data_IF_347808854630
#
_entry.id   IF_347808854630
#
_cell.length_a   1.000
_cell.length_b   1.000
_cell.length_c   1.000
_cell.angle_alpha   90.00
_cell.angle_beta   90.00
_cell.angle_gamma   90.00
#
_symmetry.space_group_name_H-M   'P 1'
#
loop_
_entity.id
_entity.type
_entity.pdbx_description
1 polymer ?
#
# COMPACT_ATOMS: atom_id res chain seq x y z
N UNK A 1 -6.32 -24.82 2.21
CA UNK A 1 -5.10 -24.63 3.42
C UNK A 1 -4.01 -24.43 2.96
N UNK A 2 -3.85 -22.99 3.02
CA UNK A 2 -2.30 -22.74 3.17
C UNK A 2 -1.44 -23.75 4.12
N UNK A 3 -0.58 -23.94 3.34
CA UNK A 3 0.63 -24.95 3.90
C UNK A 3 1.25 -23.90 5.19
N UNK A 4 1.21 -24.85 6.26
CA UNK A 4 1.85 -24.17 7.37
C UNK A 4 3.32 -23.16 7.49
N UNK A 5 3.42 -22.40 6.59
CA UNK A 5 4.51 -21.38 6.19
C UNK A 5 4.57 -20.16 6.54
N UNK A 6 5.72 -19.52 7.27
CA UNK A 6 5.21 -17.82 7.21
C UNK A 6 7.11 -17.83 6.51
N UNK A 7 7.35 -16.29 6.34
CA UNK A 7 8.30 -15.52 5.55
C UNK A 7 8.51 -14.51 6.53
N UNK A 8 9.62 -14.28 7.02
CA UNK A 8 10.32 -13.09 7.04
C UNK A 8 11.13 -12.52 6.42
N UNK A 9 11.02 -11.55 6.48
CA UNK A 9 12.05 -10.76 5.61
C UNK A 9 12.15 -9.32 5.67
N UNK A 10 13.12 -8.77 5.28
CA UNK A 10 13.14 -6.80 5.93
C UNK A 10 12.75 -6.06 4.67
N UNK A 11 12.54 -4.91 4.47
CA UNK A 11 11.64 -4.13 3.50
C UNK A 11 13.00 -4.58 1.92
N UNK A 12 13.84 -4.22 2.28
CA UNK A 12 15.33 -4.27 1.34
C UNK A 12 15.25 -5.52 0.41
N UNK A 13 14.59 -6.27 1.45
CA UNK A 13 14.84 -8.13 0.55
C UNK A 13 13.38 -8.21 -0.26
N UNK A 14 12.53 -7.35 -0.50
CA UNK A 14 11.51 -7.68 -1.11
C UNK A 14 11.39 -6.33 -1.96
N UNK A 15 11.68 -7.27 -3.27
CA UNK A 15 12.58 -6.00 -4.88
C UNK A 15 11.00 -5.12 -5.08
N UNK A 16 9.72 -5.79 -4.88
CA UNK A 16 9.05 -4.90 -5.34
C UNK A 16 8.67 -3.41 -4.28
N UNK A 17 8.97 -3.89 -3.31
CA UNK A 17 8.46 -2.62 -2.22
C UNK A 17 10.25 -1.96 -2.50
N UNK A 18 11.01 -2.42 -2.81
CA UNK A 18 12.39 -1.51 -2.92
C UNK A 18 11.78 -0.83 -4.11
N UNK A 19 11.38 -0.92 -5.60
CA UNK A 19 11.23 -0.97 -6.85
C UNK A 19 10.34 0.47 -6.49
N UNK A 20 9.54 0.28 -6.06
CA UNK A 20 7.91 1.10 -5.61
C UNK A 20 8.38 2.35 -4.69
N UNK A 21 9.73 2.36 -4.07
CA UNK A 21 10.24 2.85 -3.17
C UNK A 21 9.53 2.69 -1.98
N UNK A 22 8.41 1.81 -1.46
CA UNK A 22 7.49 1.59 -0.48
C UNK A 22 8.72 1.47 0.79
N UNK A 23 8.68 2.09 1.25
CA UNK A 23 9.50 2.00 2.69
C UNK A 23 8.64 2.20 3.77
N UNK A 24 8.90 1.75 5.18
CA UNK A 24 7.45 1.23 6.00
C UNK A 24 6.44 2.57 6.65
N UNK A 25 7.22 3.80 6.34
CA UNK A 25 6.28 4.87 6.72
C UNK A 25 5.18 5.29 5.36
N UNK A 26 5.42 5.06 3.83
CA UNK A 26 4.88 4.66 3.03
C UNK A 26 3.66 3.99 3.03
N UNK A 27 4.32 2.88 3.41
CA UNK A 27 2.89 1.77 4.11
C UNK A 27 2.28 1.91 5.01
N UNK A 28 2.97 2.59 6.01
CA UNK A 28 1.67 3.17 7.11
C UNK A 28 0.97 4.16 6.70
N UNK A 29 1.33 5.16 6.06
CA UNK A 29 0.58 6.47 5.41
C UNK A 29 -0.60 5.13 4.45
N UNK A 30 -0.20 4.59 3.42
CA UNK A 30 -1.36 4.01 2.75
C UNK A 30 -2.45 2.93 3.74
N UNK A 31 -1.75 1.70 4.96
CA UNK A 31 -3.03 1.48 5.90
C UNK A 31 -3.84 2.63 6.22
N UNK A 32 -3.24 3.88 6.81
CA UNK A 32 -3.80 5.11 7.14
C UNK A 32 -4.45 5.97 6.55
N UNK A 33 -4.66 5.68 4.85
CA UNK A 33 -4.99 6.34 3.73
C UNK A 33 -4.42 8.13 3.92
N UNK A 34 -3.84 7.83 4.11
CA UNK A 34 -2.73 9.35 3.87
C UNK A 34 -1.65 9.40 2.93
N UNK A 35 -2.02 10.68 2.25
CA UNK A 35 -0.83 10.98 1.31
C UNK A 35 0.80 10.72 1.63
N UNK A 36 1.39 9.94 0.48
CA UNK A 36 2.76 10.48 1.42
C UNK A 36 4.12 11.08 0.20
N UNK A 37 5.28 11.55 0.64
CA UNK A 37 5.94 11.59 -0.63
C UNK A 37 7.58 10.39 0.19
N UNK A 38 7.77 9.53 -1.17
CA UNK A 38 8.45 8.55 -0.78
C UNK A 38 9.61 9.29 -0.42
N UNK A 39 10.41 8.77 1.18
CA UNK A 39 11.66 8.98 1.98
C UNK A 39 11.22 10.02 3.08
N UNK A 40 10.35 10.74 2.95
CA UNK A 40 10.30 11.79 3.66
C UNK A 40 8.63 10.99 4.72
N UNK A 41 9.10 11.42 5.99
CA UNK A 41 7.92 11.39 6.74
C UNK A 41 7.04 12.67 7.18
N UNK A 42 7.46 13.84 6.53
CA UNK A 42 6.66 15.30 7.22
C UNK A 42 6.17 15.55 5.80
N UNK A 43 5.02 14.98 5.45
CA UNK A 43 4.56 15.64 4.30
C UNK A 43 3.77 16.88 4.20
N UNK A 44 4.04 17.65 5.42
CA UNK A 44 2.90 18.81 5.46
C UNK A 44 4.22 19.77 4.71
N UNK A 45 4.95 19.56 4.88
CA UNK A 45 6.31 20.60 4.63
C UNK A 45 6.81 20.30 3.36
N UNK A 46 6.35 19.27 2.13
CA UNK A 46 6.07 19.02 0.97
C UNK A 46 4.76 19.09 -0.27
N UNK A 47 4.29 19.92 0.58
CA UNK A 47 2.53 19.90 -0.38
C UNK A 47 3.31 20.73 -1.46
N UNK A 48 4.12 21.48 -1.32
CA UNK A 48 4.01 22.67 -2.97
C UNK A 48 4.83 21.21 -4.14
N UNK A 49 4.77 19.83 -3.67
CA UNK A 49 5.79 19.16 -4.62
C UNK A 49 4.27 18.39 -5.21
N UNK A 50 3.42 18.67 -4.89
CA UNK A 50 2.00 18.06 -5.33
C UNK A 50 1.05 19.12 -6.59
N UNK A 51 0.50 18.49 -7.96
CA UNK A 51 0.01 19.05 -8.22
C UNK A 51 -1.42 18.51 -8.29
N UNK A 52 -2.07 19.80 -7.96
CA UNK A 52 -3.77 19.30 -7.53
C UNK A 52 -4.47 19.50 -9.40
N UNK A 53 -5.55 18.83 -9.31
CA UNK A 53 -6.41 18.48 -10.53
C UNK A 53 -7.83 18.15 -9.96
N UNK A 54 -8.90 19.10 -10.32
CA UNK A 54 -9.87 18.59 -9.46
C UNK A 54 -10.96 18.04 -11.03
N UNK A 55 -11.66 16.90 -10.85
CA UNK A 55 -12.75 16.85 -11.65
C UNK A 55 -14.06 15.93 -11.44
N UNK A 56 -15.33 16.52 -11.41
CA UNK A 56 -16.19 16.34 -10.62
C UNK A 56 -16.11 16.57 -9.65
N UNK A 57 -16.45 15.16 -8.44
CA UNK A 57 -16.31 14.83 -7.19
C UNK A 57 -15.26 14.11 -6.77
N UNK A 58 -14.30 14.06 -7.31
CA UNK A 58 -12.59 13.58 -6.89
C UNK A 58 -11.56 14.96 -7.62
N UNK A 59 -10.38 15.20 -6.07
CA UNK A 59 -9.65 15.42 -6.48
C UNK A 59 -8.15 14.58 -6.83
N UNK A 60 -7.31 14.85 -7.55
CA UNK A 60 -6.03 14.23 -7.85
C UNK A 60 -4.87 14.99 -7.49
N UNK A 61 -3.81 14.50 -6.53
CA UNK A 61 -3.05 15.08 -6.33
C UNK A 61 -1.64 13.82 -7.11
N UNK A 62 -0.90 14.82 -7.80
CA UNK A 62 0.44 14.07 -8.69
C UNK A 62 1.36 14.88 -8.15
N UNK A 63 2.00 13.76 -7.70
CA UNK A 63 3.81 14.18 -7.43
C UNK A 63 4.25 14.24 -8.33
N UNK A 64 4.91 15.49 -8.46
CA UNK A 64 5.42 16.47 -9.89
C UNK A 64 7.03 16.05 -10.15
N UNK A 65 7.68 15.54 -8.74
CA UNK A 65 9.44 15.38 -8.66
C UNK A 65 9.72 14.26 -8.75
N UNK A 66 9.05 13.20 -8.39
CA UNK A 66 9.46 11.65 -8.13
C UNK A 66 10.38 11.33 -9.56
N UNK A 67 11.64 10.88 -9.33
CA UNK A 67 12.63 10.65 -10.64
C UNK A 67 12.20 9.25 -11.59
N UNK A 68 12.13 8.33 -10.91
CA UNK A 68 11.59 7.38 -11.65
C UNK A 68 9.82 6.80 -11.48
N UNK A 69 9.07 7.05 -11.04
CA UNK A 69 7.80 7.06 -10.61
C UNK A 69 6.33 7.84 -10.77
N UNK A 70 5.65 7.79 -10.77
CA UNK A 70 4.47 8.47 -11.10
C UNK A 70 3.51 8.37 -9.70
N UNK A 71 3.73 8.86 -8.83
CA UNK A 71 2.95 8.85 -7.39
C UNK A 71 1.43 9.62 -7.63
N UNK A 72 0.12 9.15 -7.95
CA UNK A 72 -1.13 9.63 -8.18
C UNK A 72 -1.77 9.29 -6.84
N UNK A 73 -2.93 10.10 -6.22
CA UNK A 73 -3.53 10.01 -5.04
C UNK A 73 -5.20 11.01 -5.47
N UNK A 74 -5.98 9.96 -5.30
CA UNK A 74 -7.33 10.49 -5.80
C UNK A 74 -8.19 10.41 -4.57
N UNK A 75 -8.53 11.76 -3.81
CA UNK A 75 -9.24 12.15 -3.12
C UNK A 75 -10.94 11.80 -3.24
N UNK A 76 -11.92 11.81 -2.66
CA UNK A 76 -12.89 12.37 -2.60
C UNK A 76 -13.33 14.07 -2.43
N UNK A 77 -13.34 14.97 -3.11
CA UNK A 77 -13.33 16.13 -2.45
C UNK A 77 -14.26 16.57 -1.58
N UNK A 78 -15.45 16.21 -1.40
CA UNK A 78 -16.67 15.99 -0.05
C UNK A 78 -15.84 15.91 1.51
N UNK A 79 -14.55 14.83 1.06
CA UNK A 79 -14.38 14.54 2.64
C UNK A 79 -12.94 14.27 2.74
N UNK A 80 -12.28 14.67 1.80
CA UNK A 80 -10.61 14.81 1.22
C UNK A 80 -9.95 13.13 1.70
N UNK A 81 -11.29 12.16 1.57
CA UNK A 81 -10.54 10.73 1.69
C UNK A 81 -10.16 10.06 0.84
N UNK A 82 -8.90 9.55 0.64
CA UNK A 82 -8.06 8.99 -0.21
C UNK A 82 -9.23 7.67 -0.85
N UNK A 83 -9.74 7.80 -2.30
CA UNK A 83 -10.04 6.41 -2.97
C UNK A 83 -9.39 5.84 -3.18
N UNK A 84 -8.20 6.30 -4.10
CA UNK A 84 -6.71 5.07 -4.58
C UNK A 84 -5.95 6.16 -4.56
N UNK A 85 -4.79 5.24 -4.45
CA UNK A 85 -3.52 5.86 -4.71
C UNK A 85 -2.70 4.48 -5.56
N UNK A 86 -2.34 5.29 -6.62
CA UNK A 86 -1.57 4.69 -7.88
C UNK A 86 -0.09 4.99 -8.46
N UNK A 87 1.03 4.00 -8.33
CA UNK A 87 1.87 4.43 -8.51
C UNK A 87 2.40 3.40 -9.71
N UNK A 88 2.92 4.68 -10.93
CA UNK A 88 3.50 3.83 -12.04
C UNK A 88 4.76 4.07 -12.76
N UNK A 89 5.25 3.35 -13.32
CA UNK A 89 6.93 3.28 -13.72
C UNK A 89 6.78 4.77 -14.81
N UNK A 90 7.54 5.51 -15.13
CA UNK A 90 7.79 7.00 -15.79
C UNK A 90 7.98 5.86 -17.37
N UNK A 91 8.51 5.39 -17.35
CA UNK A 91 9.58 4.24 -18.55
C UNK A 91 8.44 3.42 -18.83
N UNK A 92 8.13 3.57 -20.18
CA UNK A 92 7.63 2.52 -21.11
C UNK A 92 8.23 0.87 -20.78
N UNK A 93 9.20 0.89 -20.74
CA UNK A 93 10.12 -0.35 -20.31
C UNK A 93 9.68 -0.79 -18.88
N UNK A 94 9.10 -0.06 -17.97
CA UNK A 94 8.70 -0.09 -16.67
C UNK A 94 7.46 -0.20 -16.67
N UNK A 95 6.42 -1.20 -17.55
CA UNK A 95 4.85 -0.73 -17.54
C UNK A 95 4.45 -2.05 -15.84
N UNK A 96 5.31 -1.42 -14.94
CA UNK A 96 4.64 -1.86 -13.56
C UNK A 96 3.84 -0.67 -13.27
N UNK A 97 2.52 -1.46 -12.53
CA UNK A 97 1.61 -0.62 -11.42
C UNK A 97 1.38 -0.90 -10.77
N UNK A 98 1.10 -0.08 -9.29
CA UNK A 98 0.75 -0.64 -8.42
C UNK A 98 -0.41 0.39 -8.19
N UNK A 99 -1.92 0.08 -7.46
CA UNK A 99 -2.54 0.73 -6.96
C UNK A 99 -3.41 -0.53 -5.71
N UNK A 100 -3.66 0.95 -4.98
CA UNK A 100 -4.26 0.81 -3.53
C UNK A 100 -5.77 1.42 -3.65
N UNK A 101 -6.60 0.70 -3.72
CA UNK A 101 -8.33 1.01 -3.29
C UNK A 101 -8.84 1.19 -1.73
N UNK A 102 -9.25 2.09 -1.83
CA UNK A 102 -9.84 2.38 0.11
C UNK A 102 -11.55 2.35 -0.54
N UNK A 103 -12.16 1.04 0.45
CA UNK A 103 -13.62 1.68 0.87
C UNK A 103 -14.01 1.26 2.17
N UNK A 104 -15.67 1.16 2.44
CA UNK A 104 -16.02 0.58 3.97
C UNK A 104 -15.07 1.63 4.78
N UNK A 105 -15.41 2.90 5.02
CA UNK A 105 -15.08 3.39 5.87
C UNK A 105 -15.53 3.27 7.50
N UNK A 106 -14.73 3.18 8.35
CA UNK A 106 -15.37 2.95 9.59
C UNK A 106 -14.46 4.36 10.00
N UNK A 107 -14.77 4.20 11.90
CA UNK A 107 -14.20 5.04 12.74
C UNK A 107 -13.17 4.19 13.63
N UNK A 108 -12.06 4.82 13.46
CA UNK A 108 -10.92 4.19 13.97
C UNK A 108 -10.26 5.36 15.58
N UNK A 109 -10.53 5.33 16.72
CA UNK A 109 -9.93 6.72 17.07
C UNK A 109 -10.32 7.93 17.20
N UNK A 110 -11.90 7.91 16.28
CA UNK A 110 -12.32 9.49 16.20
C UNK A 110 -11.71 9.63 14.71
N UNK A 111 -11.32 8.81 14.14
CA UNK A 111 -11.04 9.06 12.75
C UNK A 111 -11.25 8.24 12.23
N UNK A 112 -11.57 8.83 10.66
CA UNK A 112 -12.54 7.74 9.44
C UNK A 112 -10.98 6.98 8.99
N UNK A 113 -11.47 5.57 8.69
CA UNK A 113 -10.47 4.17 8.71
C UNK A 113 -10.98 3.42 7.60
N UNK A 114 -10.02 3.05 6.95
CA UNK A 114 -10.69 2.04 5.42
C UNK A 114 -10.90 0.68 6.09
N UNK A 115 -11.86 0.18 6.06
CA UNK A 115 -12.01 -1.45 6.61
C UNK A 115 -12.46 -2.13 5.45
N UNK A 116 -12.11 -1.91 4.18
CA UNK A 116 -12.08 -2.46 3.05
C UNK A 116 -10.61 -2.35 2.47
N UNK A 117 -9.75 -2.35 1.64
CA UNK A 117 -8.68 -2.45 0.75
C UNK A 117 -8.36 -3.49 -0.37
N UNK A 118 -8.12 -2.93 -1.46
CA UNK A 118 -7.97 -3.93 -2.16
C UNK A 118 -6.46 -3.29 -2.80
N UNK A 119 -5.79 -4.07 -2.93
CA UNK A 119 -3.93 -3.96 -3.58
C UNK A 119 -4.24 -4.80 -4.52
N UNK A 120 -3.77 -3.94 -5.96
CA UNK A 120 -3.35 -4.50 -7.05
C UNK A 120 -1.90 -4.43 -7.62
N UNK A 121 -1.19 -5.42 -8.22
CA UNK A 121 0.19 -4.95 -8.89
C UNK A 121 0.25 -5.53 -9.58
N UNK A 122 0.40 -5.20 -10.88
CA UNK A 122 0.62 -5.79 -12.44
C UNK A 122 2.13 -5.03 -12.64
N UNK A 123 2.91 -5.97 -13.08
CA UNK A 123 4.05 -5.81 -14.38
C UNK A 123 4.82 -6.90 -14.18
N UNK A 124 5.66 -6.79 -15.19
CA UNK A 124 6.77 -8.34 -15.82
C UNK A 124 5.85 -9.13 -16.34
N UNK A 125 4.65 -8.61 -16.71
CA UNK A 125 3.89 -10.14 -17.55
C UNK A 125 3.22 -11.02 -16.13
N UNK A 126 3.25 -10.50 -14.81
CA UNK A 126 2.68 -10.98 -13.44
C UNK A 126 2.05 -10.53 -12.84
N UNK A 127 0.49 -10.29 -12.52
CA UNK A 127 -0.51 -9.45 -11.87
C UNK A 127 -0.64 -10.40 -10.69
N UNK A 128 -0.92 -9.53 -9.49
CA UNK A 128 -0.81 -9.97 -8.20
C UNK A 128 -1.71 -9.12 -7.88
N UNK A 129 -3.01 -9.32 -6.75
CA UNK A 129 -3.57 -8.95 -5.43
C UNK A 129 -4.31 -9.65 -4.20
N UNK A 130 -4.39 -8.60 -3.78
CA UNK A 130 -5.49 -9.09 -2.63
C UNK A 130 -6.24 -8.22 -2.18
N UNK A 131 -7.14 -8.65 -1.10
CA UNK A 131 -8.19 -7.88 -0.42
C UNK A 131 -7.65 -8.00 0.92
N UNK A 132 -8.07 -6.51 2.16
CA UNK A 132 -7.61 -6.82 3.03
C UNK A 132 -9.42 -6.34 3.59
N UNK A 133 -10.31 -6.77 4.33
CA UNK A 133 -11.47 -6.96 5.33
C UNK A 133 -11.42 -6.73 6.50
N UNK A 134 -10.96 -5.54 7.22
CA UNK A 134 -10.62 -5.81 8.16
C UNK A 134 -11.90 -5.44 9.24
N UNK A 135 -12.17 -6.08 10.44
CA UNK A 135 -13.09 -6.50 11.40
C UNK A 135 -12.61 -6.33 12.73
N UNK A 136 -12.94 -5.95 13.69
CA UNK A 136 -13.29 -5.92 15.09
C UNK A 136 -12.12 -4.45 15.64
N UNK A 137 -11.58 -3.83 14.50
CA UNK A 137 -10.71 -2.87 14.64
C UNK A 137 -10.91 -1.81 16.35
N UNK A 138 -10.05 -2.01 17.28
CA UNK A 138 -9.54 -1.51 18.10
C UNK A 138 -8.47 -1.06 18.60
N UNK A 139 -7.95 -0.38 19.49
CA UNK A 139 -6.91 0.48 19.87
C UNK A 139 -6.46 0.39 20.54
N UNK A 140 -6.43 -0.70 21.64
CA UNK A 140 -5.80 -1.19 23.00
C UNK A 140 -3.93 -1.36 22.42
N UNK A 141 -3.77 -0.52 23.45
CA UNK A 141 -2.58 -0.38 23.77
C UNK A 141 -1.81 -1.94 24.19
N UNK A 142 -2.19 -3.23 24.22
CA UNK A 142 -2.15 -4.24 25.09
C UNK A 142 -1.27 -4.92 23.82
N UNK A 143 -1.58 -4.79 22.79
CA UNK A 143 -1.10 -5.83 21.13
C UNK A 143 0.23 -5.95 21.52
N UNK A 144 0.99 -7.33 21.53
CA UNK A 144 2.41 -7.12 21.40
C UNK A 144 2.87 -6.39 20.20
N UNK A 145 4.20 -5.97 20.20
CA UNK A 145 4.53 -5.48 18.86
C UNK A 145 5.57 -6.29 18.38
N UNK A 146 5.70 -7.34 18.64
CA UNK A 146 6.42 -8.63 18.31
C UNK A 146 5.32 -10.20 17.79
N UNK A 147 5.24 -10.33 16.94
CA UNK A 147 4.71 -11.69 16.17
C UNK A 147 5.38 -13.03 16.79
N UNK A 148 4.97 -13.78 17.74
CA UNK A 148 6.14 -15.11 18.12
C UNK A 148 5.12 -16.03 17.20
N UNK A 149 6.21 -16.12 16.07
CA UNK A 149 5.81 -17.66 15.47
C UNK A 149 6.00 -18.83 15.97
N UNK A 150 4.81 -19.67 15.59
CA UNK A 150 4.23 -21.22 16.22
C UNK A 150 5.58 -22.25 15.43
N UNK A 151 6.28 -22.87 16.11
CA UNK A 151 7.12 -23.66 15.98
C UNK A 151 6.35 -25.20 14.98
N UNK A 152 4.92 -24.53 14.80
CA UNK A 152 4.01 -25.69 13.42
C UNK A 152 4.76 -25.28 12.05
N UNK A 153 4.89 -24.01 12.21
CA UNK A 153 5.33 -23.25 10.93
C UNK A 153 6.31 -23.15 10.31
N UNK A 154 6.79 -23.41 9.28
CA UNK A 154 8.13 -23.74 8.17
C UNK A 154 8.57 -22.33 7.83
N UNK A 155 9.68 -21.51 7.96
CA UNK A 155 10.28 -20.69 7.40
C UNK A 155 10.56 -20.35 5.60
N UNK A 156 9.92 -19.92 4.95
CA UNK A 156 10.67 -19.90 3.62
C UNK A 156 10.92 -18.85 3.13
N UNK A 157 11.49 -18.66 1.91
CA UNK A 157 12.35 -17.24 1.65
C UNK A 157 10.97 -16.62 1.14
N UNK A 158 10.65 -15.02 1.22
CA UNK A 158 9.39 -14.26 0.83
C UNK A 158 9.19 -14.15 -0.54
N UNK A 159 10.57 -14.45 -1.45
CA UNK A 159 10.30 -14.83 -2.77
C UNK A 159 9.31 -15.78 -2.92
N UNK A 160 9.62 -17.36 -2.18
CA UNK A 160 9.24 -18.46 -2.29
C UNK A 160 7.44 -17.81 -2.56
N UNK A 161 7.78 -17.41 -0.94
CA UNK A 161 5.95 -16.97 -0.75
C UNK A 161 5.11 -16.26 -1.77
N UNK A 162 6.04 -15.05 -2.19
CA UNK A 162 5.36 -14.46 -3.18
C UNK A 162 5.07 -15.19 -4.82
N UNK A 163 5.86 -15.66 -4.90
CA UNK A 163 5.88 -16.95 -6.19
C UNK A 163 4.18 -17.47 -5.84
N UNK A 164 4.30 -18.02 -4.99
CA UNK A 164 3.13 -19.51 -4.62
C UNK A 164 1.93 -18.22 -4.30
N UNK A 165 1.54 -17.17 -3.84
CA UNK A 165 0.85 -16.20 -3.74
C UNK A 165 -0.09 -15.86 -5.66
N UNK A 166 0.96 -15.68 -6.30
CA UNK A 166 0.96 -14.85 -7.42
C UNK A 166 0.51 -16.39 -8.02
N UNK A 167 0.60 -17.52 -8.02
CA UNK A 167 0.16 -18.74 -8.62
C UNK A 167 -0.94 -19.12 -7.80
N UNK A 168 -1.66 -18.59 -6.92
CA UNK A 168 -3.10 -18.98 -6.41
C UNK A 168 -3.98 -17.84 -7.17
N UNK A 169 -3.79 -16.80 -7.26
CA UNK A 169 -4.37 -15.79 -7.93
C UNK A 169 -4.79 -16.20 -9.34
N UNK A 170 -4.17 -16.95 -9.56
CA UNK A 170 -4.67 -17.41 -11.31
C UNK A 170 -6.07 -18.55 -11.51
#
# INVERSE_FOLDING_TARGET
RIHKQYSRASYGEVDFLRQADLDFYTLQSLFWNEIFTPGSRDVRSQLNRFRLAASGDHTSLLLTDAPKLNYQFLTRTSSALLDRVTVDGKSTADQGQFVWKYDNFTTLSGKPFPALMEVSINGMGKKAGFTLALSRLNNDSGWPTRTTVSTKYTQIKATSLLDKLAGMAQ
#
